data_IF_882271897466
#
_entry.id   IF_882271897466
#
_cell.length_a   1.000
_cell.length_b   1.000
_cell.length_c   1.000
_cell.angle_alpha   90.00
_cell.angle_beta   90.00
_cell.angle_gamma   90.00
#
_symmetry.space_group_name_H-M   'P 1'
#
loop_
_entity.id
_entity.type
_entity.pdbx_description
1 polymer ?
#
# COMPACT_ATOMS: atom_id res chain seq x y z
N UNK A 1 -10.65 16.88 7.60
CA UNK A 1 -9.78 16.19 6.24
C UNK A 1 -8.30 15.48 6.96
N UNK A 2 -7.63 14.42 6.29
CA UNK A 2 -6.79 13.79 6.68
C UNK A 2 -6.00 14.00 5.29
N UNK A 3 -4.31 13.31 5.86
CA UNK A 3 -3.45 13.98 4.89
C UNK A 3 -3.44 11.92 4.53
N UNK A 4 -3.32 11.53 3.34
CA UNK A 4 -3.05 10.14 2.91
C UNK A 4 -1.17 10.09 1.74
N UNK A 5 -1.00 9.04 2.08
CA UNK A 5 0.32 8.63 0.80
C UNK A 5 -0.68 7.63 0.38
N UNK A 6 -0.52 7.71 -0.94
CA UNK A 6 -0.98 6.56 -2.41
C UNK A 6 0.11 5.01 -2.25
N UNK A 7 -0.51 4.28 -2.45
CA UNK A 7 0.13 2.99 -3.05
C UNK A 7 -0.09 2.80 -4.28
N UNK A 8 1.19 1.96 -5.13
CA UNK A 8 0.32 1.48 -6.07
C UNK A 8 -1.17 0.71 -6.42
N UNK A 9 -1.44 0.71 -7.74
CA UNK A 9 -2.36 -0.08 -7.59
C UNK A 9 -1.99 -1.60 -7.90
N UNK A 10 -3.36 -2.68 -7.38
CA UNK A 10 -2.67 -4.17 -6.97
C UNK A 10 -2.63 -4.57 -8.20
N UNK A 11 -1.42 -5.61 -8.46
CA UNK A 11 -1.33 -6.43 -9.57
C UNK A 11 -2.32 -7.20 -10.01
N UNK A 12 -2.52 -7.49 -11.31
CA UNK A 12 -4.30 -8.10 -11.79
C UNK A 12 -4.51 -9.29 -10.92
N UNK A 13 -3.12 -10.08 -10.23
CA UNK A 13 -3.10 -11.51 -10.03
C UNK A 13 -2.64 -11.41 -8.45
N UNK A 14 -3.12 -12.06 -7.77
CA UNK A 14 -2.09 -11.80 -6.10
C UNK A 14 -0.97 -12.94 -6.77
N UNK A 15 -0.27 -12.85 -5.55
CA UNK A 15 1.18 -13.88 -5.79
C UNK A 15 0.76 -15.30 -5.62
N UNK A 16 1.01 -16.24 -6.26
CA UNK A 16 0.43 -17.39 -6.16
C UNK A 16 0.68 -18.26 -4.85
N UNK A 17 2.01 -18.06 -4.17
CA UNK A 17 2.52 -18.98 -3.42
C UNK A 17 1.93 -18.57 -2.12
N UNK A 18 0.95 -17.86 -1.95
CA UNK A 18 0.47 -17.33 -0.78
C UNK A 18 -0.77 -16.83 -0.93
N UNK A 19 -1.08 -16.31 -2.13
CA UNK A 19 -2.25 -15.44 -2.19
C UNK A 19 -2.92 -14.01 -1.83
N UNK A 20 -1.46 -13.40 -1.70
CA UNK A 20 -1.85 -11.90 -1.14
C UNK A 20 -1.28 -11.02 -1.84
N UNK A 21 -1.29 -9.84 -1.85
CA UNK A 21 -0.98 -8.60 -2.78
C UNK A 21 0.11 -8.48 -2.14
N UNK A 22 1.11 -7.57 -2.76
CA UNK A 22 2.18 -6.42 -2.88
C UNK A 22 1.99 -5.59 -2.01
N UNK A 23 2.04 -4.31 -1.51
CA UNK A 23 1.95 -2.95 -1.52
C UNK A 23 3.38 -2.47 -1.36
N UNK A 24 3.21 -1.27 -2.52
CA UNK A 24 4.36 -0.82 -2.60
C UNK A 24 4.03 1.10 -2.59
N UNK A 25 4.97 1.98 -2.21
CA UNK A 25 4.53 3.45 -2.23
C UNK A 25 4.49 3.74 -3.48
N UNK A 26 3.83 4.35 -3.72
CA UNK A 26 3.19 5.31 -5.27
C UNK A 26 4.42 6.43 -5.31
N UNK A 27 5.46 6.01 -5.45
CA UNK A 27 6.58 7.64 -5.94
C UNK A 27 6.50 8.06 -7.57
N UNK A 28 6.54 9.40 -7.66
CA UNK A 28 6.64 9.81 -8.80
C UNK A 28 7.43 10.99 -8.97
N UNK A 29 8.28 11.49 -9.83
CA UNK A 29 9.65 12.00 -9.70
C UNK A 29 10.51 11.84 -8.56
N UNK A 30 10.75 10.90 -7.88
CA UNK A 30 11.32 10.48 -6.52
C UNK A 30 10.91 10.81 -5.12
N UNK A 31 9.68 11.38 -4.92
CA UNK A 31 8.18 11.89 -4.44
C UNK A 31 7.58 11.20 -4.08
N UNK A 32 7.28 11.18 -2.90
CA UNK A 32 5.55 10.49 -2.51
C UNK A 32 4.51 11.05 -3.21
N UNK A 33 3.20 10.36 -3.87
CA UNK A 33 2.39 11.13 -3.99
C UNK A 33 1.39 10.71 -2.97
N UNK A 34 0.90 11.86 -2.49
CA UNK A 34 0.08 12.18 -1.27
C UNK A 34 -1.03 13.05 -1.59
N UNK A 35 -2.41 13.22 -1.12
CA UNK A 35 -3.42 13.86 -1.04
C UNK A 35 -4.08 14.40 0.54
N UNK A 36 -4.70 15.27 0.81
CA UNK A 36 -5.37 15.61 1.74
C UNK A 36 -7.55 15.37 1.01
N UNK A 37 -7.98 14.20 1.99
CA UNK A 37 -9.02 13.59 1.78
C UNK A 37 -10.01 14.09 2.97
N UNK A 38 -11.46 13.98 2.72
CA UNK A 38 -12.17 13.85 3.41
C UNK A 38 -12.08 12.55 4.43
N UNK A 39 -11.93 12.46 5.61
CA UNK A 39 -12.31 10.83 6.42
C UNK A 39 -13.42 10.60 6.13
N UNK A 40 -14.37 10.51 6.01
CA UNK A 40 -15.61 9.62 5.30
C UNK A 40 -15.25 9.12 3.69
N UNK A 41 -13.86 9.22 2.90
CA UNK A 41 -13.59 8.55 2.50
C UNK A 41 -13.08 7.44 2.50
N UNK A 42 -12.63 7.20 3.86
CA UNK A 42 -11.84 5.73 4.21
C UNK A 42 -12.79 5.04 4.38
N UNK A 43 -13.30 3.76 4.29
CA UNK A 43 -13.97 3.29 4.24
C UNK A 43 -13.61 2.11 5.31
N UNK A 44 -12.33 1.48 5.06
CA UNK A 44 -12.26 0.44 5.95
C UNK A 44 -10.62 0.38 5.59
N UNK A 45 -10.22 -0.50 6.92
CA UNK A 45 -8.96 -0.75 7.25
C UNK A 45 -8.37 -2.37 6.71
N UNK A 46 -6.97 -2.82 6.21
CA UNK A 46 -6.79 -3.53 5.74
C UNK A 46 -5.37 -4.49 6.57
N UNK A 47 -5.58 -5.75 7.49
CA UNK A 47 -4.32 -6.05 7.93
C UNK A 47 -2.99 -6.50 7.04
N UNK A 48 -1.98 -5.97 7.26
CA UNK A 48 -0.52 -6.02 6.85
C UNK A 48 0.13 -7.40 7.59
N UNK A 49 0.75 -8.02 6.44
CA UNK A 49 1.20 -8.96 6.96
C UNK A 49 3.07 -8.91 6.55
N UNK A 50 3.78 -8.38 7.53
CA UNK A 50 4.98 -7.88 7.07
C UNK A 50 5.52 -9.21 6.00
N UNK A 51 6.52 -8.77 4.80
CA UNK A 51 7.23 -9.62 4.15
C UNK A 51 8.75 -9.38 4.62
N UNK A 52 9.07 -9.76 5.06
CA UNK A 52 10.93 -10.03 5.95
C UNK A 52 11.25 -10.32 4.55
N UNK A 53 12.75 -9.39 4.37
CA UNK A 53 13.88 -10.07 3.42
C UNK A 53 14.57 -10.99 3.74
N UNK A 54 15.73 -11.35 3.34
CA UNK A 54 16.44 -13.03 3.21
C UNK A 54 16.86 -12.44 4.75
N UNK A 55 17.23 -11.21 5.46
CA UNK A 55 17.00 -11.06 6.96
C UNK A 55 15.99 -10.97 7.79
N UNK A 56 15.97 -11.78 8.64
CA UNK A 56 14.92 -11.74 9.58
C UNK A 56 15.18 -10.82 10.72
N UNK A 57 14.65 -9.89 11.44
CA UNK A 57 15.26 -9.10 13.42
C UNK A 57 14.91 -10.97 13.84
#
# INVERSE_FOLDING_TARGET
LTYVEWFTPFSATPDPRHSMYKISQLIKSGERVTSIIPVSNITHSIHLMPRFGAVAP
#
